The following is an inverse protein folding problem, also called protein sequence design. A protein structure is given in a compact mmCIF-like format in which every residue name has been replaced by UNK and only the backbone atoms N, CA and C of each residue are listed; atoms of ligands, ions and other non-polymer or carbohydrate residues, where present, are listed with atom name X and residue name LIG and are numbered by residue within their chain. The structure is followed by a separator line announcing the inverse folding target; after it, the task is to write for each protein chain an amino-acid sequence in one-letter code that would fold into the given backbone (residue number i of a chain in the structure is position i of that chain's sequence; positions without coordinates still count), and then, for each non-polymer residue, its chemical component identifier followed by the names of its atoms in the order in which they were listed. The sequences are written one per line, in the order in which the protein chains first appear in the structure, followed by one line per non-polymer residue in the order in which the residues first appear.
data_IF_042207862988
#
_entry.id   IF_042207862988
#
_cell.length_a   1.000
_cell.length_b   1.000
_cell.length_c   1.000
_cell.angle_alpha   90.00
_cell.angle_beta   90.00
_cell.angle_gamma   90.00
#
_symmetry.space_group_name_H-M   'P 1'
#
loop_
_entity.id
_entity.type
_entity.pdbx_description
1 polymer ?
#
# COMPACT_ATOMS: atom_id res chain seq x y z
N UNK A 1 10.28 4.31 15.45
CA UNK A 1 9.88 3.55 14.55
C UNK A 1 9.79 4.60 13.02
N UNK A 2 10.46 4.43 12.05
CA UNK A 2 10.17 5.36 11.18
C UNK A 2 9.05 4.77 10.06
N UNK A 3 9.13 3.26 10.05
CA UNK A 3 8.05 2.38 9.51
C UNK A 3 8.84 1.92 7.83
N UNK A 4 7.84 1.55 7.66
CA UNK A 4 7.94 1.19 5.88
C UNK A 4 7.37 2.09 4.68
N UNK A 5 8.37 2.85 4.32
CA UNK A 5 8.33 4.21 3.37
C UNK A 5 8.26 3.30 1.87
N UNK A 6 6.30 3.39 1.55
CA UNK A 6 6.15 3.09 0.01
C UNK A 6 6.29 3.87 -0.90
N UNK A 7 7.55 3.35 -2.15
CA UNK A 7 7.88 4.04 -3.41
C UNK A 7 6.23 4.38 -4.09
N UNK A 8 6.45 5.42 -4.78
CA UNK A 8 5.46 5.59 -5.68
C UNK A 8 5.84 5.56 -7.04
N UNK A 9 5.23 4.88 -7.84
CA UNK A 9 5.44 4.94 -8.93
C UNK A 9 5.37 6.52 -9.98
N UNK A 10 6.45 7.28 -10.62
CA UNK A 10 6.57 8.57 -11.27
C UNK A 10 4.97 8.97 -12.12
N UNK A 11 4.54 10.07 -11.39
CA UNK A 11 3.16 10.44 -12.05
C UNK A 11 1.99 9.91 -10.91
N UNK A 12 2.27 8.83 -9.87
CA UNK A 12 1.25 8.46 -9.00
C UNK A 12 1.41 8.90 -7.33
N UNK A 13 0.20 8.98 -6.93
CA UNK A 13 0.29 8.95 -5.94
C UNK A 13 -0.32 8.48 -4.80
N UNK A 14 -0.04 8.12 -4.08
CA UNK A 14 -0.58 7.09 -2.88
C UNK A 14 -2.14 6.82 -3.22
N UNK A 15 -2.90 7.72 -2.69
CA UNK A 15 -4.31 7.88 -3.37
C UNK A 15 -4.72 7.35 -4.47
N UNK A 16 -3.96 7.40 -5.60
CA UNK A 16 -4.30 6.93 -6.80
C UNK A 16 -3.77 5.69 -6.76
N UNK A 17 -2.47 5.62 -5.93
CA UNK A 17 -1.73 3.91 -6.35
C UNK A 17 -1.98 3.09 -5.57
N UNK A 18 -2.69 3.11 -4.27
CA UNK A 18 -2.46 2.37 -3.42
C UNK A 18 -3.98 1.70 -2.98
N UNK A 19 -4.40 0.45 -2.90
CA UNK A 19 -5.65 -0.34 -2.86
C UNK A 19 -6.49 0.11 -1.18
N UNK A 20 -6.93 0.88 -0.69
CA UNK A 20 -7.37 1.03 0.40
C UNK A 20 -8.35 0.15 0.58
N UNK A 21 -9.48 -0.28 0.02
CA UNK A 21 -9.94 -1.14 -0.23
C UNK A 21 -9.81 -2.53 0.48
N UNK A 22 -8.54 -3.32 0.06
CA UNK A 22 -7.75 -4.29 0.38
C UNK A 22 -7.70 -4.38 2.06
N UNK A 23 -7.68 -3.12 2.74
CA UNK A 23 -8.02 -2.99 4.31
C UNK A 23 -9.14 -3.89 4.94
N UNK A 24 -10.53 -2.89 4.32
CA UNK A 24 -11.54 -3.63 4.86
C UNK A 24 -11.77 -5.20 4.67
N UNK A 25 -11.65 -5.23 3.67
CA UNK A 25 -11.91 -6.99 3.22
C UNK A 25 -10.76 -7.96 4.35
N UNK A 26 -9.82 -7.65 4.05
CA UNK A 26 -8.41 -8.44 4.34
C UNK A 26 -7.82 -8.70 5.61
N UNK A 27 -7.97 -7.14 6.44
CA UNK A 27 -7.60 -7.57 7.82
C UNK A 27 -6.09 -7.10 8.31
N UNK A 28 -5.75 -6.24 7.54
CA UNK A 28 -4.27 -5.98 7.52
C UNK A 28 -3.60 -6.07 8.57
N UNK A 29 -2.05 -6.44 9.15
CA UNK A 29 -1.22 -6.15 10.31
C UNK A 29 -0.98 -4.98 10.17
N UNK A 30 -1.14 -3.95 9.17
CA UNK A 30 -0.46 -2.70 9.71
C UNK A 30 -1.13 -1.60 9.36
N UNK A 31 -0.74 -0.24 9.56
CA UNK A 31 -1.53 0.82 9.42
C UNK A 31 -1.19 1.72 8.30
N UNK A 32 -1.59 2.36 7.94
CA UNK A 32 -1.44 3.42 6.64
C UNK A 32 -1.45 4.82 6.98
N UNK A 33 -0.09 5.78 6.70
CA UNK A 33 0.21 7.11 7.28
C UNK A 33 0.35 7.75 5.70
N UNK A 34 -0.92 8.63 5.40
CA UNK A 34 -0.29 10.07 4.51
C UNK A 34 0.27 11.27 5.18
N UNK A 35 1.59 11.00 4.70
CA UNK A 35 2.00 12.18 5.35
C UNK A 35 3.14 13.08 4.18
N UNK A 36 2.89 14.39 4.16
CA UNK A 36 3.41 15.31 3.23
C UNK A 36 3.75 14.27 1.35
N UNK A 37 2.72 13.69 1.45
CA UNK A 37 2.66 13.46 0.24
C UNK A 37 3.09 11.74 0.35
N UNK A 38 3.97 11.46 0.95
CA UNK A 38 4.11 9.69 1.05
C UNK A 38 3.03 9.03 1.70
N UNK A 39 3.33 7.58 1.35
CA UNK A 39 3.04 6.56 2.12
C UNK A 39 3.80 5.85 2.77
N UNK A 40 3.70 5.69 4.32
CA UNK A 40 4.41 4.98 5.41
C UNK A 40 3.35 3.80 5.71
N UNK A 41 4.12 2.83 6.03
CA UNK A 41 3.13 1.51 6.83
C UNK A 41 3.82 1.16 8.01
N UNK A 42 2.90 1.05 9.03
CA UNK A 42 3.28 0.74 10.39
C UNK A 42 2.51 -0.68 10.46
N UNK A 43 3.49 -1.71 11.27
CA UNK A 43 2.79 -3.00 11.91
C UNK A 43 2.03 -1.81 12.85
N UNK A 44 0.70 -2.65 13.37
CA UNK A 44 -0.47 -2.39 14.28
C UNK A 44 0.58 -2.72 15.35
N UNK A 45 0.96 -3.27 15.73
CA UNK A 45 1.80 -3.55 17.09
C UNK A 45 2.88 -2.50 17.24
N UNK A 46 3.50 -2.06 16.10
CA UNK A 46 3.96 -0.93 16.54
C UNK A 46 3.95 0.08 17.72
N UNK A 47 5.20 0.29 18.55
CA UNK A 47 5.21 1.02 19.85
C UNK A 47 6.02 2.02 19.00
N UNK A 48 5.96 2.81 17.86
CA UNK A 48 6.73 3.69 17.63
C UNK A 48 7.94 4.18 18.26
N UNK A 49 8.75 3.47 18.98
CA UNK A 49 9.94 4.00 19.64
C UNK A 49 10.67 3.01 18.59
N UNK A 50 12.39 3.98 18.35
CA UNK A 50 13.27 3.44 17.82
C UNK A 50 13.93 2.63 18.90
N UNK A 51 14.78 1.50 18.01
CA UNK A 51 15.53 0.58 18.34
C UNK A 51 16.77 1.43 18.41
N UNK A 52 17.91 1.29 19.57
CA UNK A 52 19.35 1.66 19.43
C UNK A 52 20.11 0.87 18.18
N UNK A 53 19.69 0.33 17.04
CA UNK A 53 20.46 -0.61 16.65
C UNK A 53 20.53 -0.74 15.21
N UNK A 54 18.97 -0.78 14.87
CA UNK A 54 17.98 -0.81 13.82
C UNK A 54 17.40 0.39 12.89
N UNK A 55 17.21 0.51 11.77
CA UNK A 55 16.79 1.68 11.36
C UNK A 55 15.13 1.50 11.23
N UNK A 56 14.89 0.02 11.51
CA UNK A 56 13.08 0.23 12.26
C UNK A 56 13.14 -0.98 13.47
N UNK A 57 11.67 -0.82 13.65
CA UNK A 57 11.25 -2.15 14.47
C UNK A 57 11.47 -3.11 13.97
N UNK A 58 11.01 -4.75 14.67
CA UNK A 58 11.06 -5.75 14.07
C UNK A 58 9.70 -6.01 13.53
N UNK A 59 8.95 -5.37 13.95
CA UNK A 59 7.11 -5.68 14.31
C UNK A 59 7.11 -5.06 12.39
N UNK A 60 8.12 -3.83 12.20
CA UNK A 60 7.51 -2.86 10.85
C UNK A 60 8.47 -3.70 9.99
N UNK A 61 10.09 -4.33 10.28
CA UNK A 61 10.31 -5.21 9.35
C UNK A 61 10.09 -6.35 9.20
N UNK A 62 9.01 -7.10 9.67
CA UNK A 62 8.19 -7.92 9.47
C UNK A 62 7.27 -7.82 8.27
N UNK A 63 6.97 -6.51 8.03
CA UNK A 63 5.45 -6.19 7.20
C UNK A 63 5.88 -6.71 5.95
N UNK A 64 6.96 -6.61 5.48
CA UNK A 64 7.85 -7.16 4.09
C UNK A 64 8.10 -8.19 3.71
N UNK A 65 7.72 -8.99 4.27
CA UNK A 65 7.35 -10.89 4.63
C UNK A 65 6.34 -11.47 4.38
N UNK A 66 5.70 -10.37 4.48
CA UNK A 66 3.85 -10.63 3.93
C UNK A 66 3.80 -10.67 2.96
N UNK A 67 2.96 -11.80 2.58
CA UNK A 67 2.31 -12.00 1.34
C UNK A 67 1.64 -11.00 0.22
N UNK A 68 0.88 -11.00 1.42
CA UNK A 68 -0.48 -9.74 0.91
C UNK A 68 0.60 -8.33 0.82
N UNK A 69 1.06 -8.29 1.70
CA UNK A 69 1.68 -6.49 1.35
C UNK A 69 2.74 -6.41 -0.23
N UNK A 70 3.67 -7.57 -0.28
CA UNK A 70 4.15 -8.09 -1.01
C UNK A 70 3.64 -7.85 -2.56
N UNK A 71 2.64 -8.40 -2.47
CA UNK A 71 1.45 -8.55 -3.40
C UNK A 71 0.87 -6.83 -3.58
N UNK A 72 0.36 -6.42 -2.87
CA UNK A 72 0.46 -4.82 -2.95
C UNK A 72 1.65 -4.05 -3.98
N UNK A 73 2.51 -4.24 -3.07
CA UNK A 73 3.55 -3.76 -3.34
C UNK A 73 3.80 -3.62 -5.08
N UNK A 74 3.83 -5.18 -4.98
CA UNK A 74 4.48 -5.36 -7.05
C UNK A 74 3.35 -5.01 -7.67
N UNK A 75 2.17 -4.97 -7.63
CA UNK A 75 0.93 -4.16 -7.91
C UNK A 75 1.02 -2.65 -8.06
N UNK A 76 1.45 -1.76 -7.31
CA UNK A 76 1.69 -0.84 -7.25
C UNK A 76 2.93 -0.54 -8.40
N UNK A 77 3.90 -1.22 -8.46
CA UNK A 77 5.33 -1.13 -9.52
C UNK A 77 4.74 -1.59 -10.66
N UNK A 78 4.14 -2.80 -11.03
CA UNK A 78 3.93 -3.18 -12.10
C UNK A 78 2.78 -2.74 -12.61
N UNK A 79 1.58 -1.84 -11.53
CA UNK A 79 0.05 -1.69 -11.89
C UNK A 79 -0.53 -3.17 -12.17
N UNK A 80 -2.10 -2.98 -11.75
CA UNK A 80 -2.75 -4.15 -11.14
C UNK A 80 -4.12 -4.55 -12.94
N UNK A 81 -4.13 -6.02 -13.09
CA UNK A 81 -4.79 -6.33 -14.52
C UNK A 81 -6.04 -6.26 -14.33
N UNK A 82 -6.69 -5.52 -15.28
CA UNK A 82 -7.77 -4.82 -15.26
C UNK A 82 -9.24 -6.17 -15.04
N UNK A 83 -8.61 -7.08 -14.98
CA UNK A 83 -9.33 -8.69 -14.54
C UNK A 83 -8.67 -8.84 -12.90
N UNK A 84 -7.78 -8.18 -12.14
CA UNK A 84 -8.07 -8.41 -10.95
C UNK A 84 -9.18 -8.06 -9.86
N UNK A 85 -9.86 -8.35 -8.59
CA UNK A 85 -10.77 -7.70 -8.22
C UNK A 85 -10.63 -6.72 -7.91
N UNK A 86 -11.11 -5.99 -7.78
CA UNK A 86 -11.50 -4.15 -7.11
C UNK A 86 -10.69 -4.05 -6.39
N UNK A 87 -10.72 -5.04 -5.38
CA UNK A 87 -10.02 -4.49 -3.97
C UNK A 87 -8.99 -4.40 -4.11
N UNK A 88 -8.25 -5.02 -5.02
CA UNK A 88 -6.72 -4.44 -5.16
C UNK A 88 -6.29 -3.42 -6.43
N UNK A 89 -7.23 -2.47 -6.66
CA UNK A 89 -6.95 -1.48 -7.91
C UNK A 89 -7.00 -0.05 -6.73
N UNK A 90 -6.15 0.91 -6.94
CA UNK A 90 -6.14 2.08 -6.11
C UNK A 90 -7.27 2.68 -7.22
N UNK A 91 -7.38 4.11 -6.45
CA UNK A 91 -8.47 5.00 -7.01
C UNK A 91 -8.15 5.26 -8.90
N UNK A 92 -7.08 5.03 -9.06
CA UNK A 92 -6.63 5.59 -10.17
C UNK A 92 -6.81 4.71 -11.32
N UNK A 93 -6.70 3.68 -11.06
CA UNK A 93 -6.98 2.03 -11.37
C UNK A 93 -8.46 1.85 -11.71
N UNK A 94 -9.49 2.10 -10.58
CA UNK A 94 -11.32 2.37 -10.63
C UNK A 94 -11.70 3.31 -11.62
N UNK A 95 -11.00 4.37 -12.07
CA UNK A 95 -11.10 5.44 -12.65
C UNK A 95 -10.86 4.61 -13.93
N UNK A 96 -9.74 4.44 -14.37
CA UNK A 96 -9.42 3.57 -15.67
C UNK A 96 -10.58 3.08 -15.93
N UNK A 97 -10.60 2.01 -15.54
CA UNK A 97 -11.83 0.93 -15.39
C UNK A 97 -13.32 1.17 -15.59
N UNK A 98 -13.39 2.41 -15.31
CA UNK A 98 -14.75 3.38 -15.43
C UNK A 98 -14.80 4.11 -16.52
N UNK A 99 -13.81 4.47 -17.09
CA UNK A 99 -14.04 5.26 -18.60
C UNK A 99 -13.80 4.21 -19.78
N UNK A 100 -13.13 3.11 -19.70
CA UNK A 100 -13.38 1.95 -20.79
C UNK A 100 -14.74 1.56 -20.51
N UNK A 101 -15.24 1.29 -19.62
CA UNK A 101 -16.82 1.11 -19.29
C UNK A 101 -17.93 1.88 -20.16
N UNK A 102 -17.61 2.86 -19.50
CA UNK A 102 -17.89 4.40 -20.47
C UNK A 102 -18.06 4.52 -22.13
N UNK A 103 -16.79 3.94 -22.41
CA UNK A 103 -16.73 3.83 -23.77
C UNK A 103 -17.35 2.79 -24.62
N UNK A 104 -18.13 1.96 -24.15
CA UNK A 104 -18.79 0.82 -24.92
C UNK A 104 -20.21 1.33 -24.74
#
# INVERSE_FOLDING_TARGET
CPGFYVTMPPGKTPGSAYPFLFHENLGDPWDIILSAGKLILWACDCQQKMPKEHSECLSCAALLKLPSLSCILECIKKGVNQSCPYQYHGAGGLVMLLHEKGSE
#
